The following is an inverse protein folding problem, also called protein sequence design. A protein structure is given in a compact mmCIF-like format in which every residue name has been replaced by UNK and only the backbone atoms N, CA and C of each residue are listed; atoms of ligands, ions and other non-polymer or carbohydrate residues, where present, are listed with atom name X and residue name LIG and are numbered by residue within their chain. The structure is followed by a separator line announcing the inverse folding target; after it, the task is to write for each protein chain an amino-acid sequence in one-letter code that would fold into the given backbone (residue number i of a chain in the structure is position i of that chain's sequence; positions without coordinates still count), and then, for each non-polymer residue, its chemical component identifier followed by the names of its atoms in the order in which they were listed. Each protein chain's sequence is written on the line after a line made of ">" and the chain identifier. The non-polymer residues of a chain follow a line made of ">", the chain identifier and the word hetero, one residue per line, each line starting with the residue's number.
data_IF_763611946967
#
_entry.id   IF_763611946967
#
_cell.length_a   1.000
_cell.length_b   1.000
_cell.length_c   1.000
_cell.angle_alpha   90.00
_cell.angle_beta   90.00
_cell.angle_gamma   90.00
#
_symmetry.space_group_name_H-M   'P 1'
#
loop_
_entity.id
_entity.type
_entity.pdbx_description
1 polymer ?
#
# COMPACT_ATOMS: atom_id res chain seq x y z
N UNK A 1 3.13 -10.94 11.10
CA UNK A 1 3.69 -12.08 10.63
C UNK A 1 5.13 -12.20 10.49
N UNK A 2 5.61 -13.42 11.41
CA UNK A 2 7.09 -13.66 11.45
C UNK A 2 7.55 -14.72 10.88
N UNK A 3 8.83 -14.33 10.47
CA UNK A 3 9.68 -15.31 9.43
C UNK A 3 10.58 -16.46 10.13
N UNK A 4 11.35 -17.55 9.63
CA UNK A 4 11.94 -18.15 9.82
C UNK A 4 12.98 -18.12 10.19
N UNK A 5 13.34 -16.59 9.46
CA UNK A 5 14.53 -16.26 10.30
C UNK A 5 14.29 -15.00 11.44
N UNK A 6 13.58 -15.42 12.15
CA UNK A 6 12.76 -14.83 13.06
C UNK A 6 12.58 -12.50 13.19
N UNK A 7 12.76 -13.10 12.03
CA UNK A 7 11.69 -11.33 11.24
C UNK A 7 10.47 -11.51 11.53
N UNK A 8 9.92 -10.38 12.30
CA UNK A 8 8.56 -9.33 12.82
C UNK A 8 8.37 -8.60 11.69
N UNK A 9 7.51 -9.23 10.53
CA UNK A 9 6.54 -8.25 9.64
C UNK A 9 5.26 -7.53 10.32
N UNK A 10 4.78 -5.94 10.60
CA UNK A 10 3.64 -5.52 10.60
C UNK A 10 3.35 -5.01 9.66
N UNK A 11 1.91 -5.01 9.24
CA UNK A 11 1.30 -4.25 8.61
C UNK A 11 0.13 -3.43 9.48
N UNK A 12 0.58 -1.64 8.97
CA UNK A 12 -0.61 -1.22 9.95
C UNK A 12 -1.60 -0.61 8.69
N UNK A 13 -2.79 -0.40 9.32
CA UNK A 13 -3.94 -0.38 7.82
C UNK A 13 -4.34 1.09 8.67
N UNK A 14 -4.96 1.91 7.36
CA UNK A 14 -6.10 3.07 8.01
C UNK A 14 -6.94 2.93 8.46
N UNK A 15 -8.37 3.90 8.32
CA UNK A 15 -9.33 3.37 8.93
C UNK A 15 -10.37 3.10 7.83
N UNK A 16 -9.43 3.24 6.17
CA UNK A 16 -10.40 2.46 5.21
C UNK A 16 -10.03 1.40 4.95
N UNK A 17 -9.33 0.59 6.03
CA UNK A 17 -8.34 -0.90 5.71
C UNK A 17 -7.22 -1.33 4.82
N UNK A 18 -6.64 0.17 3.94
CA UNK A 18 -6.29 0.19 3.29
C UNK A 18 -4.47 0.29 3.93
N UNK A 19 -3.72 -0.55 3.53
CA UNK A 19 -2.21 -0.53 4.09
C UNK A 19 -1.86 0.85 3.68
N UNK A 20 -0.90 1.13 5.19
CA UNK A 20 -0.72 2.77 5.48
C UNK A 20 0.57 2.65 6.06
N UNK A 21 1.68 1.19 6.23
CA UNK A 21 3.30 1.22 6.47
C UNK A 21 3.17 -0.54 6.44
N UNK A 22 4.58 -1.05 6.47
CA UNK A 22 4.91 -1.73 6.06
C UNK A 22 6.42 -1.51 7.20
N UNK A 23 6.28 -2.04 8.73
CA UNK A 23 7.42 -2.25 9.65
C UNK A 23 8.22 -3.96 9.52
N UNK A 24 9.53 -4.13 9.34
CA UNK A 24 10.12 -4.77 9.86
C UNK A 24 11.19 -4.97 11.24
N UNK A 25 11.25 -5.76 11.97
CA UNK A 25 12.24 -5.79 12.81
C UNK A 25 12.70 -7.03 13.03
N UNK A 26 13.94 -6.86 13.25
CA UNK A 26 14.99 -8.25 13.95
C UNK A 26 15.53 -7.87 14.47
N UNK A 27 16.92 -7.18 14.34
CA UNK A 27 17.99 -6.84 15.31
C UNK A 27 17.73 -5.29 14.98
N UNK A 28 17.22 -4.41 14.55
CA UNK A 28 16.93 -3.04 14.19
C UNK A 28 15.76 -3.32 13.80
N UNK A 29 14.57 -1.89 13.84
CA UNK A 29 13.59 -1.63 13.05
C UNK A 29 13.61 -1.17 11.80
N UNK A 30 13.14 -0.89 10.82
CA UNK A 30 12.93 -0.58 9.36
C UNK A 30 11.56 -0.25 9.21
N UNK A 31 11.09 0.60 8.02
CA UNK A 31 10.13 0.85 7.20
C UNK A 31 10.18 0.68 5.60
N UNK A 32 10.09 -0.97 5.60
CA UNK A 32 9.86 -1.32 4.02
C UNK A 32 8.98 -0.39 3.13
N UNK A 33 7.51 0.37 3.81
CA UNK A 33 6.97 1.05 2.73
C UNK A 33 7.09 2.06 4.21
N UNK A 34 7.71 3.13 3.67
CA UNK A 34 7.18 4.37 4.74
C UNK A 34 6.43 4.99 4.24
N UNK A 35 5.66 4.85 3.35
CA UNK A 35 4.30 5.95 2.56
C UNK A 35 3.97 5.46 1.77
N UNK A 36 2.45 5.43 1.41
CA UNK A 36 1.58 4.77 0.58
C UNK A 36 0.23 5.92 0.62
N UNK A 37 0.36 6.55 -0.43
CA UNK A 37 -1.04 6.90 -1.27
C UNK A 37 -2.04 6.58 -1.90
N UNK A 38 -3.43 6.90 -2.11
CA UNK A 38 -4.04 6.13 -2.04
C UNK A 38 -5.55 7.42 -2.85
N UNK A 39 -5.86 7.22 -4.26
CA UNK A 39 -7.06 7.86 -5.01
C UNK A 39 -8.57 7.57 -3.60
N UNK A 40 -9.77 8.45 -4.38
CA UNK A 40 -10.89 7.86 -3.66
C UNK A 40 -11.32 6.62 -4.63
N UNK A 41 -10.98 6.01 -4.95
CA UNK A 41 -11.29 4.63 -5.38
C UNK A 41 -10.13 3.68 -5.16
N UNK A 42 -9.47 3.51 -3.66
CA UNK A 42 -8.54 3.10 -3.44
C UNK A 42 -7.93 2.51 -4.41
N UNK A 43 -7.25 2.65 -5.36
CA UNK A 43 -5.94 2.42 -6.05
C UNK A 43 -4.91 3.26 -5.63
N UNK A 44 -3.82 2.95 -5.56
CA UNK A 44 -2.57 3.59 -5.44
C UNK A 44 -2.12 4.51 -6.22
N UNK A 45 -1.50 5.45 -5.62
CA UNK A 45 -1.05 7.06 -6.39
C UNK A 45 0.54 7.13 -6.33
N UNK A 46 0.89 6.73 -4.82
CA UNK A 46 2.09 6.93 -4.39
C UNK A 46 2.69 5.85 -3.13
N UNK A 47 3.72 5.47 -4.05
CA UNK A 47 4.64 4.92 -2.72
C UNK A 47 6.16 5.19 -2.57
N UNK A 48 6.48 4.98 -1.16
CA UNK A 48 7.88 5.23 -0.71
C UNK A 48 8.35 4.37 0.30
N UNK A 49 9.67 3.56 -0.94
CA UNK A 49 10.39 2.60 0.25
C UNK A 49 11.35 3.34 1.50
N UNK A 50 11.74 1.91 1.95
CA UNK A 50 12.67 2.07 2.80
C UNK A 50 13.85 3.42 2.17
N UNK A 51 14.80 2.78 1.35
CA UNK A 51 15.62 3.19 0.71
C UNK A 51 15.21 4.48 -0.26
N UNK A 52 14.50 5.01 -0.15
CA UNK A 52 14.47 6.46 -0.62
C UNK A 52 13.39 6.19 -2.03
N UNK A 53 13.67 5.14 -2.88
CA UNK A 53 12.63 5.18 -3.86
C UNK A 53 11.58 5.16 -3.78
N UNK A 54 11.11 6.00 -4.87
CA UNK A 54 9.77 6.21 -4.95
C UNK A 54 8.83 6.28 -6.41
N UNK A 55 7.54 5.66 -6.29
CA UNK A 55 6.61 5.35 -7.26
C UNK A 55 5.82 6.31 -7.57
N UNK A 56 5.50 6.50 -8.39
CA UNK A 56 4.30 7.56 -8.79
C UNK A 56 3.04 6.56 -9.91
N UNK A 57 1.98 6.73 -9.40
CA UNK A 57 1.37 5.51 -10.52
C UNK A 57 0.10 6.54 -10.47
N UNK A 58 -0.23 6.26 -12.21
CA UNK A 58 -1.21 7.05 -12.89
C UNK A 58 -2.45 6.73 -13.60
N UNK A 59 -3.62 6.23 -12.93
CA UNK A 59 -4.38 5.64 -13.44
C UNK A 59 -5.41 6.38 -14.16
N UNK A 60 -5.44 5.56 -15.93
CA UNK A 60 -6.17 6.07 -16.55
C UNK A 60 -7.29 5.63 -16.72
N UNK A 61 -8.44 6.28 -16.18
CA UNK A 61 -10.14 6.24 -15.80
C UNK A 61 -10.51 5.78 -17.16
N UNK A 62 -10.58 6.10 -18.57
CA UNK A 62 -10.67 5.91 -19.35
C UNK A 62 -10.91 3.83 -19.76
N UNK A 63 -9.80 2.93 -19.59
CA UNK A 63 -9.55 1.69 -19.08
C UNK A 63 -10.94 0.78 -18.31
N UNK A 64 -11.01 1.95 -17.42
CA UNK A 64 -11.88 1.35 -16.17
C UNK A 64 -13.31 1.52 -16.05
N UNK A 65 -13.55 2.25 -16.52
CA UNK A 65 -15.33 2.68 -17.32
C UNK A 65 -16.35 1.80 -17.04
N UNK A 66 -15.89 0.31 -17.79
CA UNK A 66 -16.39 -0.62 -17.50
C UNK A 66 -16.71 -1.60 -16.07
N UNK A 67 -15.70 -1.24 -15.38
CA UNK A 67 -15.49 -1.93 -14.22
C UNK A 67 -15.97 -1.05 -12.87
N UNK A 68 -15.86 0.47 -13.03
CA UNK A 68 -16.60 0.84 -12.09
C UNK A 68 -18.29 1.04 -11.67
N UNK A 69 -18.55 0.77 -13.37
CA UNK A 69 -20.31 0.51 -13.09
C UNK A 69 -20.77 -0.40 -12.52
N UNK A 70 -19.86 -1.91 -12.49
CA UNK A 70 -20.29 -3.19 -11.79
C UNK A 70 -19.77 -2.74 -10.18
N UNK A 71 -19.06 -1.46 -9.26
CA UNK A 71 -18.69 -2.12 -8.09
C UNK A 71 -19.71 -0.67 -7.90
N UNK A 72 -20.20 0.12 -8.18
CA UNK A 72 -21.65 1.18 -7.90
C UNK A 72 -22.99 0.40 -8.04
N UNK A 73 -23.08 -0.99 -8.44
CA UNK A 73 -24.19 -1.23 -8.49
C UNK A 73 -24.45 -2.49 -7.87
N UNK A 74 -23.84 -2.75 -6.61
CA UNK A 74 -24.17 -3.20 -5.34
C UNK A 74 -23.39 -2.82 -3.68
#
# INVERSE_FOLDING_TARGET
>A
MIYPDEEKITYSYNLGGQLEKVHGYKSYGYDYVSKIDYDKFEQRTYLKYCNGAETFYTVSYLAYIPLLKFKILL
#
